data_IF_436926950940
#
_entry.id   IF_436926950940
#
_cell.length_a   1.000
_cell.length_b   1.000
_cell.length_c   1.000
_cell.angle_alpha   90.00
_cell.angle_beta   90.00
_cell.angle_gamma   90.00
#
_symmetry.space_group_name_H-M   'P 1'
#
loop_
_entity.id
_entity.type
_entity.pdbx_description
1 polymer ?
#
# COMPACT_ATOMS: atom_id res chain seq x y z
N UNK A 1 -11.90 13.64 -19.26
CA UNK A 1 -11.21 13.66 -18.36
C UNK A 1 -11.85 14.71 -16.64
N UNK A 2 -12.58 14.19 -16.53
CA UNK A 2 -13.73 15.18 -15.05
C UNK A 2 -13.06 15.25 -13.91
N UNK A 3 -11.91 15.76 -13.06
CA UNK A 3 -11.61 16.13 -11.78
C UNK A 3 -12.98 17.18 -11.46
N UNK A 4 -14.09 16.55 -10.76
CA UNK A 4 -14.71 17.13 -10.48
C UNK A 4 -14.54 16.98 -8.99
N UNK A 5 -14.42 18.07 -8.40
CA UNK A 5 -14.89 18.33 -6.43
C UNK A 5 -15.07 17.76 -5.65
N UNK A 6 -13.73 16.80 -5.49
CA UNK A 6 -13.65 16.35 -3.88
C UNK A 6 -12.14 16.82 -3.47
N UNK A 7 -11.58 17.77 -2.63
CA UNK A 7 -10.20 17.23 -2.20
C UNK A 7 -9.87 16.48 -1.72
N UNK A 8 -9.49 15.55 -2.46
CA UNK A 8 -8.91 14.23 -2.17
C UNK A 8 -8.14 13.56 -2.75
N UNK A 9 -6.62 13.33 -2.61
CA UNK A 9 -5.68 13.10 -3.56
C UNK A 9 -6.36 11.25 -3.80
N UNK A 10 -5.50 10.97 -4.54
CA UNK A 10 -5.69 9.39 -5.54
C UNK A 10 -5.79 8.47 -4.42
N UNK A 11 -4.92 8.17 -3.48
CA UNK A 11 -4.79 7.37 -2.59
C UNK A 11 -5.71 7.31 -1.50
N UNK A 12 -6.86 8.93 -1.15
CA UNK A 12 -7.69 8.89 -0.46
C UNK A 12 -9.05 8.65 -0.68
N UNK A 13 -9.34 8.30 -2.03
CA UNK A 13 -10.29 8.22 -2.94
C UNK A 13 -10.63 6.62 -2.79
N UNK A 14 -11.95 6.25 -2.86
CA UNK A 14 -12.71 5.06 -2.35
C UNK A 14 -12.23 4.19 -3.91
N UNK A 15 -11.62 3.02 -3.09
CA UNK A 15 -11.54 1.81 -3.79
C UNK A 15 -13.08 1.04 -4.52
N UNK A 16 -14.11 1.27 -5.30
CA UNK A 16 -14.52 1.15 -6.04
C UNK A 16 -15.00 -0.78 -6.50
N UNK A 17 -13.93 -0.99 -6.66
CA UNK A 17 -13.24 -2.25 -7.38
C UNK A 17 -13.10 -3.44 -6.21
N UNK A 18 -13.05 -3.03 -5.03
CA UNK A 18 -13.18 -3.87 -3.89
C UNK A 18 -13.91 -3.98 -2.62
N UNK A 19 -14.11 -4.33 -1.96
CA UNK A 19 -14.90 -4.34 -0.45
C UNK A 19 -13.66 -4.06 0.72
N UNK A 20 -14.23 -3.73 1.51
CA UNK A 20 -13.33 -3.88 2.89
C UNK A 20 -12.80 -5.60 3.29
N UNK A 21 -13.35 -6.66 2.86
CA UNK A 21 -12.32 -8.18 2.63
C UNK A 21 -11.34 -7.95 2.25
N UNK A 22 -10.56 -6.99 0.81
CA UNK A 22 -9.50 -7.17 0.42
C UNK A 22 -8.42 -6.61 1.16
N UNK A 23 -8.89 -6.01 2.16
CA UNK A 23 -7.82 -5.52 3.39
C UNK A 23 -7.21 -6.43 4.43
N UNK A 24 -5.93 -6.62 4.44
CA UNK A 24 -5.52 -7.43 5.44
C UNK A 24 -5.19 -6.75 6.48
N UNK A 25 -6.24 -6.39 7.47
CA UNK A 25 -6.70 -5.92 8.50
C UNK A 25 -5.75 -6.46 10.11
N UNK A 26 -5.20 -7.66 9.56
CA UNK A 26 -4.26 -8.36 10.69
C UNK A 26 -2.74 -7.91 10.03
N UNK A 27 -2.43 -8.20 8.89
CA UNK A 27 -0.92 -7.26 8.59
C UNK A 27 -0.62 -5.46 9.19
N UNK A 28 -2.09 -4.99 8.96
CA UNK A 28 -2.06 -3.63 9.38
C UNK A 28 -2.02 -3.59 11.07
N UNK A 29 -2.75 -4.34 11.93
CA UNK A 29 -2.79 -4.29 12.91
C UNK A 29 -0.68 -4.39 13.80
N UNK A 30 -0.52 -5.76 13.17
CA UNK A 30 0.56 -5.97 13.03
C UNK A 30 2.05 -4.68 12.80
N UNK A 31 1.73 -3.57 12.02
CA UNK A 31 2.41 -3.05 11.50
C UNK A 31 2.03 -1.29 12.66
N UNK A 32 1.19 -1.63 13.41
CA UNK A 32 0.73 -0.65 14.62
C UNK A 32 1.14 -1.02 16.14
N UNK A 33 1.24 -2.84 16.13
CA UNK A 33 1.82 -3.44 16.88
C UNK A 33 3.09 -2.63 17.65
N UNK A 34 3.84 -2.14 16.31
CA UNK A 34 5.43 -2.32 16.80
C UNK A 34 5.51 -0.53 17.29
N UNK A 35 4.44 0.50 17.54
CA UNK A 35 4.32 1.60 17.87
C UNK A 35 3.32 1.72 19.00
N UNK A 36 2.80 0.47 20.13
CA UNK A 36 2.57 -0.23 20.66
C UNK A 36 0.95 0.79 20.59
N UNK A 37 0.39 0.43 19.11
CA UNK A 37 -0.92 1.57 18.82
C UNK A 37 -1.57 0.23 18.61
N UNK A 38 -3.38 0.17 19.03
CA UNK A 38 -4.13 -0.73 18.24
C UNK A 38 -5.01 0.02 17.44
N UNK A 39 -4.91 -1.27 16.09
CA UNK A 39 -5.96 -0.35 14.78
C UNK A 39 -7.18 -1.14 15.29
N UNK A 40 -8.35 -0.21 16.15
CA UNK A 40 -9.75 -0.33 16.25
C UNK A 40 -10.56 0.20 15.13
N UNK A 41 -11.64 -0.02 15.36
CA UNK A 41 -12.76 -0.02 13.92
C UNK A 41 -12.43 1.39 13.48
N UNK A 42 -12.35 2.72 14.53
CA UNK A 42 -12.35 3.94 14.50
C UNK A 42 -10.95 4.47 14.03
N UNK A 43 -10.08 4.05 14.27
CA UNK A 43 -8.90 4.35 13.86
C UNK A 43 -8.69 4.02 12.44
N UNK A 44 -9.09 2.62 11.98
CA UNK A 44 -9.18 2.46 10.59
C UNK A 44 -9.59 3.71 9.50
N UNK A 45 -11.31 4.22 10.40
CA UNK A 45 -11.41 5.68 9.33
C UNK A 45 -10.84 6.95 9.71
N UNK A 46 -9.90 6.79 10.65
CA UNK A 46 -9.72 8.27 10.76
C UNK A 46 -8.25 8.15 10.12
N UNK A 47 -7.67 6.91 10.08
CA UNK A 47 -6.30 6.59 9.25
C UNK A 47 -6.61 6.63 7.47
N UNK A 48 -7.98 6.83 7.10
CA UNK A 48 -8.08 6.99 5.41
C UNK A 48 -8.15 5.29 5.15
N UNK A 49 -8.23 4.35 6.00
CA UNK A 49 -8.34 2.88 5.80
C UNK A 49 -9.69 2.35 5.27
N UNK A 50 -10.33 2.68 5.56
CA UNK A 50 -11.81 3.09 5.03
C UNK A 50 -12.77 4.19 5.02
N UNK A 51 -13.04 4.29 4.18
CA UNK A 51 -14.16 5.86 3.62
C UNK A 51 -15.49 5.44 3.26
N UNK A 52 -16.23 6.35 3.80
CA UNK A 52 -17.27 5.96 3.25
C UNK A 52 -18.04 6.95 1.86
N UNK A 53 -18.95 6.26 1.52
CA UNK A 53 -19.24 6.89 0.18
C UNK A 53 -20.38 6.62 -0.15
N UNK A 54 -21.72 7.42 0.15
CA UNK A 54 -23.10 7.54 0.01
C UNK A 54 -23.51 6.11 0.96
N UNK A 55 -23.03 5.83 2.41
CA UNK A 55 -23.60 5.17 3.31
C UNK A 55 -23.11 3.59 2.99
N UNK A 56 -21.87 3.37 2.56
CA UNK A 56 -21.31 2.49 1.87
C UNK A 56 -20.01 2.36 2.47
N UNK A 57 -19.26 1.53 2.94
CA UNK A 57 -17.82 1.57 3.32
C UNK A 57 -17.19 1.02 2.21
N UNK A 58 -16.43 1.82 1.39
CA UNK A 58 -14.87 1.09 0.69
C UNK A 58 -14.19 1.11 1.25
N UNK A 59 -12.88 0.21 0.80
CA UNK A 59 -11.24 0.89 1.53
C UNK A 59 -11.35 2.02 0.38
N UNK A 60 -10.19 2.55 0.94
CA UNK A 60 -9.14 3.69 -0.13
C UNK A 60 -8.38 3.24 -1.00
N UNK A 61 -7.59 3.60 -2.32
CA UNK A 61 -6.80 3.67 -2.88
C UNK A 61 -5.69 3.17 -2.12
N UNK A 62 -5.53 4.35 -1.10
CA UNK A 62 -4.04 3.93 0.20
C UNK A 62 -3.83 2.43 0.47
N UNK A 63 -5.46 2.24 1.04
CA UNK A 63 -5.49 1.00 2.04
C UNK A 63 -5.47 -0.09 1.21
N UNK A 64 -6.23 0.04 -0.21
CA UNK A 64 -5.23 -1.37 -1.07
C UNK A 64 -4.10 -1.37 -1.49
N UNK A 65 -3.34 -0.41 -1.44
CA UNK A 65 -1.77 -0.41 -1.91
C UNK A 65 -1.24 -0.82 -0.30
N UNK A 66 -0.95 -0.56 0.50
CA UNK A 66 -0.56 -0.34 2.16
C UNK A 66 -0.22 -1.90 2.35
N UNK A 67 -2.24 -2.60 2.47
CA UNK A 67 -2.55 -4.01 2.95
C UNK A 67 -3.54 -4.54 2.11
N UNK A 68 -3.52 -4.56 0.92
CA UNK A 68 -4.22 -4.84 -0.01
C UNK A 68 -4.11 -6.45 -0.22
N UNK A 69 -4.65 -7.69 -0.20
CA UNK A 69 -4.11 -9.52 -0.14
C UNK A 69 -4.02 -9.35 -1.71
N UNK A 70 -4.55 -8.69 -2.16
CA UNK A 70 -4.43 -8.83 -4.01
C UNK A 70 -4.34 -7.64 -4.39
N UNK A 71 -3.58 -6.59 -4.19
CA UNK A 71 -3.40 -5.50 -4.74
C UNK A 71 -3.17 -5.39 -5.93
N UNK A 72 -2.32 -6.02 -6.51
CA UNK A 72 -1.62 -6.05 -8.16
C UNK A 72 -3.29 -6.60 -8.91
N UNK A 73 -4.25 -6.85 -8.57
CA UNK A 73 -6.13 -7.07 -9.30
C UNK A 73 -6.16 -5.67 -9.38
N UNK A 74 -6.17 -4.66 -8.73
CA UNK A 74 -6.19 -3.66 -9.13
C UNK A 74 -5.52 -2.19 -9.13
N UNK A 75 -3.92 -2.51 -8.66
CA UNK A 75 -2.75 -1.84 -9.42
C UNK A 75 -1.99 -2.92 -9.77
N UNK A 76 -1.71 -3.07 -11.08
CA UNK A 76 -1.14 -4.54 -11.53
C UNK A 76 0.58 -3.67 -11.12
N UNK A 77 0.57 -2.87 -11.35
CA UNK A 77 2.76 -2.45 -11.23
C UNK A 77 3.10 -2.19 -9.76
N UNK A 78 1.94 -2.58 -8.88
CA UNK A 78 2.11 -1.95 -7.92
C UNK A 78 3.12 -2.95 -6.62
N UNK A 79 4.05 -2.89 -6.88
CA UNK A 79 5.30 -4.03 -6.71
C UNK A 79 7.05 -2.89 -6.43
N UNK A 80 7.51 -2.99 -5.70
CA UNK A 80 8.64 -2.80 -5.65
C UNK A 80 9.94 -3.27 -6.78
N UNK A 81 11.12 -2.69 -7.13
CA UNK A 81 11.68 -3.71 -7.67
C UNK A 81 13.07 -2.73 -7.75
N UNK A 82 14.30 -3.60 -7.48
CA UNK A 82 15.72 -3.27 -7.12
C UNK A 82 15.96 -3.76 -7.78
N UNK A 83 17.12 -3.23 -8.24
CA UNK A 83 18.62 -3.87 -9.40
C UNK A 83 20.04 -2.86 -8.84
N UNK A 84 20.66 -3.59 -8.63
CA UNK A 84 22.03 -3.39 -8.36
C UNK A 84 22.95 -3.10 -9.68
N UNK A 85 24.20 -2.41 -9.48
CA UNK A 85 25.25 -2.17 -10.06
C UNK A 85 26.23 -1.81 -9.64
N UNK A 86 27.74 -1.99 -10.90
CA UNK A 86 28.95 -1.66 -9.66
C UNK A 86 29.17 -0.18 -10.62
N UNK A 87 29.99 0.58 -9.71
CA UNK A 87 30.15 1.86 -9.93
C UNK A 87 29.11 2.65 -9.78
N UNK A 88 29.00 3.73 -10.75
CA UNK A 88 28.24 5.12 -10.59
C UNK A 88 27.31 4.58 -12.22
N UNK A 89 27.53 3.67 -12.75
CA UNK A 89 26.61 3.38 -13.87
C UNK A 89 25.72 2.35 -13.88
N UNK A 90 24.51 1.89 -14.78
CA UNK A 90 24.31 0.70 -15.23
C UNK A 90 24.64 0.06 -16.26
N UNK A 91 25.97 0.08 -16.00
CA UNK A 91 27.05 -0.87 -17.58
C UNK A 91 27.11 -2.32 -16.83
N UNK A 92 27.01 -2.70 -15.77
CA UNK A 92 28.04 -3.68 -15.26
C UNK A 92 26.81 -4.21 -13.85
N UNK A 93 25.40 -4.66 -14.44
CA UNK A 93 24.62 -4.79 -13.69
C UNK A 93 25.37 -6.38 -12.42
N UNK A 94 24.57 -6.31 -11.30
CA UNK A 94 24.96 -7.08 -10.15
C UNK A 94 24.17 -8.43 -10.09
N UNK A 95 22.69 -7.78 -9.42
CA UNK A 95 21.56 -8.59 -9.04
C UNK A 95 20.58 -7.69 -9.37
N UNK A 96 18.85 -8.39 -9.06
CA UNK A 96 17.88 -7.34 -9.17
C UNK A 96 17.06 -8.52 -8.33
N UNK A 97 15.98 -7.65 -7.63
CA UNK A 97 14.96 -8.54 -6.93
C UNK A 97 13.71 -8.09 -7.50
N UNK A 98 12.35 -8.56 -7.08
CA UNK A 98 10.82 -8.07 -7.24
C UNK A 98 10.61 -8.22 -5.65
N UNK A 99 10.13 -7.30 -5.06
CA UNK A 99 9.60 -7.23 -3.48
C UNK A 99 7.59 -7.08 -3.49
N UNK A 100 7.10 -8.24 -3.49
CA UNK A 100 5.87 -8.16 -3.52
C UNK A 100 5.08 -8.31 -2.10
N UNK A 101 5.64 -7.52 -1.07
CA UNK A 101 5.15 -7.81 0.41
C UNK A 101 4.21 -6.80 0.43
N UNK A 102 3.78 -6.17 1.67
CA UNK A 102 3.19 -5.26 2.19
C UNK A 102 3.63 -4.02 1.70
N UNK A 103 3.41 -3.08 1.25
CA UNK A 103 4.43 -1.77 0.80
C UNK A 103 5.19 -1.35 2.48
N UNK A 104 4.64 -1.11 3.56
CA UNK A 104 5.00 -0.68 5.04
C UNK A 104 6.57 -1.90 5.17
N UNK A 105 6.00 -3.23 5.20
CA UNK A 105 7.03 -3.66 5.13
C UNK A 105 8.43 -3.85 4.00
N UNK A 106 7.95 -3.88 2.82
CA UNK A 106 8.72 -3.67 1.42
C UNK A 106 9.61 -3.05 1.58
N UNK A 107 9.47 -1.79 2.53
CA UNK A 107 10.59 -0.78 2.39
C UNK A 107 11.74 -1.39 3.53
N UNK A 108 11.69 -1.90 4.00
CA UNK A 108 12.79 -2.80 5.13
C UNK A 108 13.27 -3.57 4.42
N UNK A 109 12.59 -4.37 3.66
CA UNK A 109 13.18 -4.90 2.55
C UNK A 109 13.68 -4.66 1.26
N UNK A 110 13.63 -3.64 0.43
CA UNK A 110 14.25 -2.87 0.18
C UNK A 110 15.96 -2.36 0.18
N UNK A 111 15.69 -1.56 1.50
CA UNK A 111 17.06 -1.29 2.32
C UNK A 111 17.79 -2.27 2.69
N UNK A 112 17.25 -3.50 2.76
CA UNK A 112 17.91 -5.05 3.37
C UNK A 112 18.76 -5.24 1.56
N UNK A 113 18.33 -5.31 0.78
CA UNK A 113 18.41 -5.47 -0.73
C UNK A 113 19.89 -4.42 -0.99
N UNK A 114 19.88 -3.16 -0.76
CA UNK A 114 20.83 -2.09 -1.15
C UNK A 114 21.93 -2.33 -0.14
N UNK A 115 21.75 -2.87 1.13
CA UNK A 115 22.60 -2.61 1.67
C UNK A 115 23.95 -4.08 1.50
#
# INVERSE_FOLDING_TARGET
>A
MQRLAVSAFFDEQPCTEVNSEAIDFRAASESFSHVSRTLTPSARRSLGLLVDRAGREFPSRGAVLLFGKTRRSVFPDAVIRCARFRGLTTAQFLDQTEIDEYLPQAVESAVLFIE
#
